data_IF_794329422516
#
_entry.id   IF_794329422516
#
_cell.length_a   1.000
_cell.length_b   1.000
_cell.length_c   1.000
_cell.angle_alpha   90.00
_cell.angle_beta   90.00
_cell.angle_gamma   90.00
#
_symmetry.space_group_name_H-M   'P 1'
#
loop_
_entity.id
_entity.type
_entity.pdbx_description
1 polymer ?
#
# COMPACT_ATOMS: atom_id res chain seq x y z
N UNK A 1 -62.49 26.71 -67.09
CA UNK A 1 -62.37 25.11 -68.03
C UNK A 1 -62.13 24.33 -66.59
N UNK A 2 -62.70 23.45 -66.92
CA UNK A 2 -63.00 21.61 -65.88
C UNK A 2 -62.16 21.24 -66.68
N UNK A 3 -60.80 20.09 -65.82
CA UNK A 3 -60.33 19.32 -66.13
C UNK A 3 -60.07 18.42 -64.37
N UNK A 4 -60.70 17.18 -64.40
CA UNK A 4 -59.81 16.39 -63.13
C UNK A 4 -59.16 15.95 -63.57
N UNK A 5 -58.18 14.97 -62.87
CA UNK A 5 -58.25 14.04 -61.95
C UNK A 5 -56.99 13.56 -61.47
N UNK A 6 -56.36 13.16 -60.22
CA UNK A 6 -56.40 11.43 -60.28
C UNK A 6 -55.87 11.26 -58.63
N UNK A 7 -56.73 11.02 -57.75
CA UNK A 7 -55.78 10.76 -56.30
C UNK A 7 -55.11 9.49 -56.41
N UNK A 8 -54.34 8.95 -55.73
CA UNK A 8 -53.63 7.90 -55.47
C UNK A 8 -53.39 7.58 -53.55
N UNK A 9 -53.63 6.79 -53.16
CA UNK A 9 -53.31 6.82 -51.54
C UNK A 9 -51.92 5.89 -51.58
N UNK A 10 -50.84 6.67 -50.62
CA UNK A 10 -50.08 5.25 -50.39
C UNK A 10 -49.84 5.92 -49.13
N UNK A 11 -49.64 4.54 -48.45
CA UNK A 11 -49.84 4.79 -46.96
C UNK A 11 -47.90 5.16 -46.24
N UNK A 12 -48.10 5.71 -45.09
CA UNK A 12 -47.05 6.10 -44.37
C UNK A 12 -46.71 5.32 -43.11
N UNK A 13 -45.51 4.09 -42.85
CA UNK A 13 -45.84 3.00 -41.63
C UNK A 13 -44.33 4.35 -41.65
N UNK A 14 -44.56 4.80 -39.79
CA UNK A 14 -44.52 5.07 -38.90
C UNK A 14 -43.41 4.43 -37.88
N UNK A 15 -42.16 4.12 -38.23
CA UNK A 15 -40.88 3.74 -37.34
C UNK A 15 -40.67 4.14 -36.52
N UNK A 16 -41.62 4.25 -34.99
CA UNK A 16 -40.25 4.67 -33.94
C UNK A 16 -38.86 4.43 -33.52
N UNK A 17 -37.76 4.62 -33.61
CA UNK A 17 -36.77 4.58 -33.01
C UNK A 17 -36.52 5.20 -31.38
N UNK A 18 -36.54 4.57 -30.81
CA UNK A 18 -35.87 5.11 -29.18
C UNK A 18 -34.90 5.57 -29.29
N UNK A 19 -34.31 6.49 -29.13
CA UNK A 19 -32.83 6.84 -28.86
C UNK A 19 -32.68 7.19 -27.34
N UNK A 20 -32.28 6.54 -26.68
CA UNK A 20 -31.61 7.08 -25.20
C UNK A 20 -30.46 8.34 -25.64
N UNK A 21 -30.54 9.10 -24.88
CA UNK A 21 -29.78 9.85 -24.46
C UNK A 21 -28.63 9.42 -24.12
N UNK A 22 -27.68 9.11 -24.31
CA UNK A 22 -26.34 8.84 -23.31
C UNK A 22 -25.95 9.58 -22.06
N UNK A 23 -26.11 9.38 -20.83
CA UNK A 23 -25.38 9.91 -19.71
C UNK A 23 -23.90 9.28 -20.31
N UNK A 24 -23.10 10.54 -19.86
CA UNK A 24 -21.94 11.19 -19.87
C UNK A 24 -21.29 9.97 -19.38
N UNK A 25 -20.20 9.13 -19.83
CA UNK A 25 -19.07 8.23 -19.62
C UNK A 25 -18.07 9.68 -19.01
N UNK A 26 -17.53 10.20 -18.24
CA UNK A 26 -17.15 10.69 -17.77
C UNK A 26 -15.68 9.94 -18.01
N UNK A 27 -14.21 9.95 -18.28
CA UNK A 27 -13.23 9.28 -18.10
C UNK A 27 -13.11 8.45 -16.57
N UNK A 28 -13.63 7.47 -17.24
CA UNK A 28 -13.42 5.94 -16.17
C UNK A 28 -11.85 5.49 -16.45
N UNK A 29 -11.23 6.43 -15.43
CA UNK A 29 -10.10 5.82 -15.06
C UNK A 29 -10.22 4.24 -14.19
N UNK A 30 -9.70 3.11 -14.73
CA UNK A 30 -9.81 2.18 -13.75
C UNK A 30 -9.65 2.56 -12.40
N UNK A 31 -10.26 1.84 -11.39
CA UNK A 31 -10.11 2.10 -9.60
C UNK A 31 -8.54 0.73 -10.22
N UNK A 32 -7.08 0.95 -10.36
CA UNK A 32 -6.26 0.09 -10.19
C UNK A 32 -5.84 0.06 -8.67
N UNK A 33 -5.41 -1.62 -8.85
CA UNK A 33 -5.40 -2.20 -7.47
C UNK A 33 -4.10 -2.27 -6.61
N UNK A 34 -3.78 -2.89 -5.82
CA UNK A 34 -2.16 -3.65 -5.29
C UNK A 34 -1.59 -4.10 -6.09
N UNK A 35 -2.46 -5.13 -6.79
CA UNK A 35 -1.80 -6.01 -8.42
C UNK A 35 -0.87 -5.09 -9.12
N UNK A 36 -1.48 -3.72 -9.65
CA UNK A 36 -1.27 -3.25 -10.42
C UNK A 36 0.04 -1.85 -10.04
N UNK A 37 0.59 -2.10 -8.82
CA UNK A 37 1.60 -1.50 -8.51
C UNK A 37 2.92 -2.53 -8.17
N UNK A 38 2.69 -3.74 -8.73
CA UNK A 38 4.16 -4.77 -8.88
C UNK A 38 4.62 -4.71 -9.87
N UNK A 39 5.59 -4.17 -10.25
CA UNK A 39 6.41 -4.04 -11.51
C UNK A 39 8.02 -3.13 -11.18
N UNK A 40 8.37 -2.68 -12.29
CA UNK A 40 9.72 -2.08 -12.18
C UNK A 40 9.57 -0.71 -12.66
N UNK A 41 9.36 0.27 -12.15
CA UNK A 41 9.21 1.46 -12.45
C UNK A 41 9.96 2.56 -12.29
N UNK A 42 9.65 3.87 -13.66
CA UNK A 42 10.89 4.94 -13.72
C UNK A 42 10.25 5.75 -12.34
N UNK A 43 10.79 6.43 -11.65
CA UNK A 43 10.56 7.38 -10.62
C UNK A 43 10.59 8.66 -11.48
N UNK A 44 9.98 9.65 -11.19
CA UNK A 44 9.67 11.02 -11.87
C UNK A 44 9.12 11.87 -10.98
N UNK A 45 9.25 13.52 -10.80
CA UNK A 45 8.68 14.17 -9.83
C UNK A 45 8.60 13.84 -8.85
N UNK A 46 9.86 13.25 -8.34
CA UNK A 46 9.90 12.57 -6.78
C UNK A 46 10.69 13.44 -5.89
N UNK A 47 11.02 14.25 -4.93
CA UNK A 47 11.52 14.74 -4.34
C UNK A 47 12.92 14.40 -4.11
N UNK A 48 14.04 14.93 -4.41
CA UNK A 48 15.60 14.28 -4.09
C UNK A 48 16.00 13.03 -5.17
N UNK A 49 15.52 12.74 -5.89
CA UNK A 49 15.26 11.67 -7.46
C UNK A 49 16.05 12.42 -8.38
N UNK A 50 16.64 11.50 -8.93
CA UNK A 50 17.40 11.92 -10.56
C UNK A 50 16.76 11.47 -11.68
N UNK A 51 17.23 11.61 -12.96
CA UNK A 51 16.87 11.07 -14.26
C UNK A 51 16.80 9.45 -14.35
N UNK A 52 17.39 9.54 -13.19
CA UNK A 52 17.91 7.46 -13.63
C UNK A 52 17.76 6.67 -12.24
N UNK A 53 16.44 7.49 -11.45
CA UNK A 53 15.63 6.54 -10.35
C UNK A 53 14.74 5.27 -11.24
N UNK A 54 14.98 4.67 -10.07
CA UNK A 54 13.95 3.20 -10.44
C UNK A 54 13.24 2.50 -9.31
N UNK A 55 12.10 2.52 -9.21
CA UNK A 55 11.39 1.65 -7.52
C UNK A 55 10.86 0.45 -8.55
N UNK A 56 11.74 -0.71 -7.73
CA UNK A 56 11.58 -2.09 -8.01
C UNK A 56 10.21 -2.23 -6.76
N UNK A 57 8.97 -2.60 -7.65
CA UNK A 57 7.79 -3.16 -6.46
C UNK A 57 7.65 -4.66 -6.74
N UNK A 58 8.01 -5.14 -5.47
CA UNK A 58 7.74 -7.04 -5.89
C UNK A 58 6.47 -7.22 -4.83
N UNK A 59 6.33 -8.11 -4.45
CA UNK A 59 5.03 -8.48 -3.61
C UNK A 59 5.57 -8.19 -2.21
N UNK A 60 4.90 -7.02 -1.53
CA UNK A 60 5.40 -6.04 -0.24
C UNK A 60 6.84 -5.91 -0.20
N UNK A 61 7.73 -6.21 -1.05
CA UNK A 61 8.85 -5.56 -0.86
C UNK A 61 9.22 -4.43 -1.19
N UNK A 62 9.82 -3.74 -1.73
CA UNK A 62 10.51 -2.56 -2.65
C UNK A 62 11.85 -2.51 -2.38
N UNK A 63 12.49 -1.87 -3.92
CA UNK A 63 13.92 -1.63 -3.98
C UNK A 63 13.74 -0.48 -5.11
N UNK A 64 14.33 0.61 -4.37
CA UNK A 64 14.95 2.04 -5.01
C UNK A 64 16.40 2.19 -5.36
N UNK A 65 16.54 1.91 -6.98
CA UNK A 65 17.74 2.14 -7.39
C UNK A 65 17.94 3.26 -7.85
N UNK A 66 19.07 3.75 -6.76
CA UNK A 66 19.76 4.95 -7.16
C UNK A 66 21.43 5.06 -7.46
N UNK A 67 22.05 6.04 -7.75
CA UNK A 67 23.46 5.95 -8.50
C UNK A 67 24.47 5.77 -7.67
N UNK A 68 24.17 5.82 -6.04
CA UNK A 68 24.79 4.85 -5.00
C UNK A 68 24.57 3.70 -4.55
N UNK A 69 23.53 3.10 -5.18
CA UNK A 69 23.09 1.69 -4.83
C UNK A 69 21.79 1.41 -4.88
N UNK A 70 21.66 -0.07 -3.93
CA UNK A 70 20.18 0.20 -3.60
C UNK A 70 19.51 -0.19 -2.59
N UNK A 71 18.48 0.69 -2.53
CA UNK A 71 18.12 0.74 -0.79
C UNK A 71 16.38 -0.32 -0.72
N UNK A 72 17.22 -1.07 -0.10
CA UNK A 72 15.59 -1.93 0.28
C UNK A 72 14.53 -1.19 1.33
N UNK A 73 13.32 -1.93 0.90
CA UNK A 73 12.20 -1.36 2.03
C UNK A 73 10.95 -2.32 1.73
N UNK A 74 9.88 -1.98 2.34
CA UNK A 74 8.61 -2.47 2.20
C UNK A 74 7.30 -1.73 1.66
N UNK A 75 6.30 -2.08 0.99
CA UNK A 75 5.22 -1.63 0.90
C UNK A 75 4.00 -2.49 0.97
N UNK A 76 2.91 -1.29 1.55
CA UNK A 76 1.33 -1.86 1.30
C UNK A 76 0.66 -1.03 0.66
N UNK A 77 -0.83 -1.96 0.68
CA UNK A 77 -1.44 -1.26 -0.14
C UNK A 77 -2.82 -2.02 0.20
N UNK A 78 -4.20 -1.15 0.44
CA UNK A 78 -5.33 -1.49 0.29
C UNK A 78 -6.35 -0.21 -0.22
N UNK A 79 -7.55 -0.90 -1.31
CA UNK A 79 -7.84 0.26 -1.92
C UNK A 79 -7.21 0.87 -2.73
N UNK A 80 -7.18 2.30 -2.22
CA UNK A 80 -6.52 3.73 -2.50
C UNK A 80 -5.60 4.05 -1.98
N UNK A 81 -5.69 3.18 -0.60
CA UNK A 81 -4.09 3.66 0.62
C UNK A 81 -2.88 2.91 -0.01
N UNK A 82 -1.96 3.74 -0.09
CA UNK A 82 -0.46 3.35 -0.30
C UNK A 82 0.74 3.34 0.98
N UNK A 83 1.28 2.73 1.45
CA UNK A 83 2.09 2.95 2.70
C UNK A 83 3.56 2.59 1.98
N UNK A 84 4.69 2.88 2.32
CA UNK A 84 5.81 2.41 1.40
C UNK A 84 7.24 3.06 2.66
N UNK A 85 8.29 2.48 2.89
CA UNK A 85 9.27 2.72 3.68
C UNK A 85 10.46 1.99 3.06
N UNK A 86 11.89 2.82 3.19
CA UNK A 86 13.11 2.10 3.03
C UNK A 86 13.77 1.65 4.19
N UNK A 87 14.52 0.75 4.62
CA UNK A 87 14.96 -0.03 6.14
C UNK A 87 16.24 -0.22 5.48
N UNK A 88 17.08 0.02 4.75
CA UNK A 88 18.51 -0.78 4.20
C UNK A 88 19.57 0.24 3.00
N UNK A 89 20.40 -0.12 3.40
CA UNK A 89 21.18 0.99 2.06
C UNK A 89 22.63 0.41 2.39
N UNK A 90 23.39 0.69 1.29
CA UNK A 90 24.35 0.16 0.78
C UNK A 90 25.46 1.50 1.67
N UNK A 91 26.65 1.52 1.85
CA UNK A 91 27.37 2.52 2.87
C UNK A 91 28.05 3.73 1.92
N UNK A 92 27.88 3.08 0.20
CA UNK A 92 28.20 4.34 -1.15
C UNK A 92 27.05 4.95 -1.18
N UNK A 93 25.52 4.62 -0.45
CA UNK A 93 25.11 6.07 -0.38
C UNK A 93 24.83 7.15 1.08
N UNK A 94 26.06 6.83 1.72
CA UNK A 94 26.35 7.24 3.17
C UNK A 94 25.98 6.90 4.62
N UNK A 95 26.46 7.38 5.42
CA UNK A 95 26.86 6.83 6.78
C UNK A 95 25.37 6.91 7.56
N UNK A 96 24.59 7.94 7.10
CA UNK A 96 22.78 8.02 7.30
C UNK A 96 21.91 7.21 6.75
N UNK A 97 20.60 7.38 7.32
CA UNK A 97 19.43 7.20 6.40
C UNK A 97 19.24 8.12 5.18
N UNK A 98 19.67 7.45 3.89
CA UNK A 98 19.27 8.40 2.59
C UNK A 98 17.69 8.66 2.35
N UNK A 99 17.33 9.99 2.58
CA UNK A 99 16.29 10.45 2.73
C UNK A 99 15.24 9.59 1.29
N UNK A 100 14.07 9.75 1.58
CA UNK A 100 13.17 9.31 0.18
C UNK A 100 11.76 9.72 1.07
N UNK A 101 11.94 11.59 0.71
CA UNK A 101 10.71 11.98 1.17
C UNK A 101 9.22 12.00 0.86
N UNK A 102 9.30 11.97 -0.66
CA UNK A 102 8.17 11.45 -1.34
C UNK A 102 7.41 10.09 -0.98
N UNK A 103 7.91 9.17 -0.76
CA UNK A 103 8.12 7.64 -0.22
C UNK A 103 7.29 8.22 1.34
N UNK A 104 8.24 8.70 1.88
CA UNK A 104 7.50 8.90 3.36
C UNK A 104 6.34 9.79 3.60
N UNK A 105 5.90 10.55 2.64
CA UNK A 105 5.14 11.64 2.48
C UNK A 105 3.56 10.69 1.63
N UNK A 106 3.86 9.85 0.52
CA UNK A 106 2.71 8.85 0.08
C UNK A 106 1.90 8.50 1.05
N UNK A 107 0.59 8.37 0.79
CA UNK A 107 -0.31 8.08 1.50
C UNK A 107 -1.46 7.29 0.51
N UNK A 108 -1.90 7.51 -0.67
CA UNK A 108 -2.51 6.94 -1.32
C UNK A 108 -1.36 6.48 -3.10
N UNK A 109 -2.34 5.91 -3.66
CA UNK A 109 -1.84 5.95 -5.71
C UNK A 109 -3.10 6.18 -6.02
N UNK A 110 -2.98 6.13 -7.41
CA UNK A 110 -3.69 6.23 -8.49
C UNK A 110 -3.02 5.89 -9.54
N UNK A 111 -3.88 4.68 -10.28
CA UNK A 111 -3.29 3.90 -11.18
C UNK A 111 -3.70 5.02 -12.71
N UNK A 112 -3.19 4.99 -13.74
CA UNK A 112 -3.62 5.75 -15.40
C UNK A 112 -3.13 4.69 -16.07
N UNK A 113 -3.38 3.88 -16.90
CA UNK A 113 -2.52 3.23 -18.09
C UNK A 113 -1.48 2.98 -17.76
N UNK A 114 -0.37 3.16 -18.28
CA UNK A 114 1.02 3.08 -18.16
C UNK A 114 1.81 4.01 -16.72
N UNK A 115 1.35 4.59 -16.27
CA UNK A 115 1.30 5.40 -14.80
C UNK A 115 0.99 5.16 -13.48
N UNK A 116 1.11 5.32 -12.13
CA UNK A 116 0.68 5.39 -10.95
C UNK A 116 1.39 6.81 -10.37
N UNK A 117 0.34 7.59 -9.95
CA UNK A 117 0.84 8.29 -9.03
C UNK A 117 0.55 8.44 -7.62
N UNK A 118 1.77 8.29 -6.90
CA UNK A 118 1.85 8.67 -5.53
C UNK A 118 1.71 9.59 -4.70
N UNK A 119 0.28 9.79 -4.34
CA UNK A 119 -0.63 10.57 -3.67
C UNK A 119 0.04 11.33 -1.72
N UNK A 120 0.31 12.23 -1.65
CA UNK A 120 0.13 12.66 -0.50
C UNK A 120 -1.09 13.15 -0.11
N UNK A 121 -0.86 13.58 1.64
CA UNK A 121 -2.37 13.51 2.42
C UNK A 121 -3.20 14.74 1.78
N UNK A 122 -2.49 15.59 1.59
CA UNK A 122 -3.48 16.97 0.54
C UNK A 122 -3.55 16.69 -1.07
N UNK A 123 -3.55 15.37 -1.54
CA UNK A 123 -4.04 14.54 -2.97
C UNK A 123 -3.17 14.94 -3.67
N UNK A 124 -1.98 15.91 -3.88
CA UNK A 124 -0.83 15.90 -4.30
C UNK A 124 -0.03 15.00 -4.68
N UNK A 125 0.05 14.96 -6.04
CA UNK A 125 1.19 14.19 -6.47
C UNK A 125 2.99 14.41 -6.08
N UNK A 126 3.07 13.18 -5.00
CA UNK A 126 4.23 13.11 -4.31
C UNK A 126 5.70 12.31 -5.58
N UNK A 127 5.35 11.67 -6.08
CA UNK A 127 6.00 11.06 -7.11
C UNK A 127 5.09 10.23 -8.31
N UNK A 128 6.12 10.45 -9.44
CA UNK A 128 4.86 9.86 -10.68
C UNK A 128 5.67 8.96 -10.96
N UNK A 129 5.07 7.18 -11.29
CA UNK A 129 5.71 5.88 -11.68
C UNK A 129 5.72 5.57 -12.91
N UNK A 130 6.31 5.61 -14.11
CA UNK A 130 5.97 4.72 -15.15
C UNK A 130 6.54 3.96 -15.80
N UNK A 131 5.94 3.02 -16.57
CA UNK A 131 6.31 1.59 -16.77
C UNK A 131 7.36 2.30 -18.31
N UNK A 132 8.73 2.43 -17.89
CA UNK A 132 9.76 2.90 -18.79
C UNK A 132 10.50 1.34 -19.65
N UNK A 133 10.01 0.75 -18.76
CA UNK A 133 10.97 -0.93 -19.14
C UNK A 133 11.38 -1.15 -18.13
N UNK A 134 12.93 -1.23 -18.52
CA UNK A 134 13.73 -1.67 -16.84
C UNK A 134 14.98 -1.22 -17.34
N UNK A 135 16.12 -0.88 -16.18
CA UNK A 135 17.50 -0.25 -16.37
C UNK A 135 18.12 -1.11 -16.83
N UNK A 136 19.29 -1.29 -17.34
CA UNK A 136 20.71 -2.07 -17.89
C UNK A 136 21.17 -2.52 -16.45
N UNK A 137 21.52 -3.92 -16.43
CA UNK A 137 23.02 -3.80 -15.58
C UNK A 137 23.94 -3.24 -15.20
N UNK A 138 24.57 -3.03 -14.00
CA UNK A 138 25.66 -1.99 -14.32
C UNK A 138 26.61 -2.82 -13.19
N UNK A 139 28.07 -1.51 -13.08
CA UNK A 139 28.54 -2.42 -11.19
C UNK A 139 27.82 -1.76 -10.21
N UNK A 140 26.67 -0.86 -9.97
CA UNK A 140 25.69 -0.41 -9.06
C UNK A 140 24.81 -0.97 -8.66
N UNK A 141 24.24 -1.89 -10.10
CA UNK A 141 22.57 -2.59 -9.91
C UNK A 141 23.08 -4.03 -10.87
N UNK A 142 22.91 -4.88 -9.90
CA UNK A 142 23.17 -6.38 -10.51
C UNK A 142 21.78 -6.51 -11.09
N UNK A 143 21.96 -7.88 -12.15
CA UNK A 143 20.98 -8.26 -12.93
C UNK A 143 19.52 -8.45 -12.26
N UNK A 144 19.64 -8.78 -10.79
CA UNK A 144 18.34 -9.19 -9.92
C UNK A 144 17.75 -8.13 -9.74
N UNK A 145 18.52 -6.88 -9.43
CA UNK A 145 18.03 -5.74 -9.07
C UNK A 145 17.03 -4.64 -10.34
N UNK A 146 17.54 -4.78 -11.24
CA UNK A 146 16.62 -4.43 -13.02
C UNK A 146 15.59 -5.60 -13.13
N UNK A 147 15.40 -6.86 -12.32
CA UNK A 147 14.41 -7.59 -13.31
C UNK A 147 13.16 -7.16 -12.65
N UNK A 148 12.19 -7.03 -13.70
CA UNK A 148 11.07 -7.02 -13.31
C UNK A 148 10.01 -8.57 -12.61
N UNK A 149 9.43 -7.73 -11.57
CA UNK A 149 9.35 -9.04 -11.17
C UNK A 149 8.09 -9.90 -11.36
N UNK A 150 7.88 -10.85 -11.03
CA UNK A 150 7.13 -11.99 -11.73
C UNK A 150 6.54 -13.03 -10.72
N UNK A 151 6.02 -12.38 -9.74
CA UNK A 151 5.13 -13.55 -8.79
C UNK A 151 4.06 -13.93 -9.55
N UNK A 152 3.74 -15.18 -8.75
CA UNK A 152 2.80 -15.84 -9.01
C UNK A 152 1.43 -15.42 -9.44
N UNK A 153 0.56 -16.24 -9.87
CA UNK A 153 -0.80 -15.36 -9.88
C UNK A 153 -1.79 -15.81 -8.60
N UNK A 154 -1.52 -16.53 -7.66
CA UNK A 154 -1.69 -16.88 -6.80
C UNK A 154 -1.35 -15.87 -5.32
N UNK A 155 -0.10 -15.34 -5.38
CA UNK A 155 0.91 -14.35 -4.53
C UNK A 155 0.21 -13.24 -4.77
N UNK A 156 -0.29 -13.04 -6.17
CA UNK A 156 -0.45 -11.49 -6.65
C UNK A 156 -2.13 -11.93 -6.01
N UNK A 157 -2.96 -12.99 -6.47
CA UNK A 157 -4.65 -12.98 -5.81
C UNK A 157 -4.31 -12.11 -3.97
N UNK A 158 -3.62 -12.77 -3.49
CA UNK A 158 -3.42 -12.19 -2.16
C UNK A 158 -3.12 -10.64 -1.71
N UNK A 159 -2.79 -9.89 -2.51
CA UNK A 159 -2.12 -8.78 -2.38
C UNK A 159 -3.80 -8.09 -2.12
N UNK A 160 -4.92 -8.77 -3.09
CA UNK A 160 -6.04 -7.57 -3.05
C UNK A 160 -7.13 -8.22 -2.68
N UNK A 161 -7.31 -9.64 -2.24
CA UNK A 161 -7.87 -10.35 -1.43
C UNK A 161 -8.58 -8.92 -0.37
N UNK A 162 -9.55 -9.57 0.42
CA UNK A 162 -10.30 -8.75 1.28
C UNK A 162 -10.39 -9.66 2.73
N UNK A 163 -9.49 -9.01 3.84
CA UNK A 163 -9.24 -9.88 4.64
C UNK A 163 -10.11 -10.04 6.01
N UNK A 164 -10.57 -11.21 6.54
CA UNK A 164 -11.77 -11.57 6.65
C UNK A 164 -12.08 -10.35 7.86
N UNK A 165 -13.58 -10.29 7.84
CA UNK A 165 -13.96 -8.92 8.81
C UNK A 165 -13.61 -9.09 10.24
N UNK A 166 -13.95 -8.26 11.02
CA UNK A 166 -13.60 -8.03 12.54
C UNK A 166 -14.42 -9.19 13.28
N UNK A 167 -14.23 -10.00 14.26
CA UNK A 167 -15.13 -10.94 14.93
C UNK A 167 -16.15 -10.13 16.11
N UNK A 168 -17.25 -11.22 15.71
CA UNK A 168 -18.35 -10.26 16.72
C UNK A 168 -17.39 -10.35 18.01
N UNK A 169 -18.13 -8.88 18.63
CA UNK A 169 -18.12 -8.87 19.73
C UNK A 169 -16.81 -7.94 20.31
N UNK A 170 -15.80 -8.37 19.37
CA UNK A 170 -14.85 -6.76 18.73
C UNK A 170 -15.21 -5.45 18.69
N UNK A 171 -14.87 -4.87 18.25
CA UNK A 171 -14.85 -3.08 17.66
C UNK A 171 -13.69 -2.89 16.83
N UNK A 172 -13.98 -2.63 15.53
CA UNK A 172 -13.04 -2.06 14.43
C UNK A 172 -12.59 -0.77 15.29
N UNK A 173 -10.85 -0.89 15.28
CA UNK A 173 -10.15 0.02 15.17
C UNK A 173 -9.73 1.63 14.35
N UNK A 174 -9.90 2.11 15.45
CA UNK A 174 -9.93 4.14 13.87
C UNK A 174 -7.80 4.36 14.49
N UNK A 175 -7.74 5.23 13.40
CA UNK A 175 -6.27 5.88 13.54
C UNK A 175 -6.55 6.79 15.05
N UNK A 176 -7.25 7.16 15.39
CA UNK A 176 -7.32 8.12 16.82
C UNK A 176 -7.00 6.93 17.86
N UNK A 177 -7.54 6.31 17.45
CA UNK A 177 -8.18 5.02 18.90
C UNK A 177 -6.48 4.25 19.31
N UNK A 178 -5.97 3.83 18.02
CA UNK A 178 -4.68 3.09 17.88
C UNK A 178 -3.42 3.65 18.65
N UNK A 179 -3.58 5.21 18.32
CA UNK A 179 -2.35 6.18 18.60
C UNK A 179 -1.86 5.84 20.34
N UNK A 180 -0.68 5.59 20.49
CA UNK A 180 -0.28 5.37 21.95
C UNK A 180 0.47 4.25 22.19
N UNK A 181 0.81 4.08 23.38
CA UNK A 181 2.22 2.93 23.48
C UNK A 181 1.77 1.69 23.97
N UNK A 182 1.77 0.48 23.77
CA UNK A 182 1.36 -1.20 23.95
C UNK A 182 2.25 -1.90 24.32
N UNK A 183 1.73 -3.21 25.35
CA UNK A 183 2.60 -3.39 25.83
C UNK A 183 1.89 -5.09 25.77
N UNK A 184 2.74 -6.05 25.37
CA UNK A 184 1.73 -7.52 25.30
C UNK A 184 0.97 -7.82 26.76
N UNK A 185 -0.04 -7.90 26.34
CA UNK A 185 -1.13 -8.64 27.53
C UNK A 185 -0.67 -9.80 28.23
N UNK A 186 -0.37 -9.91 29.48
CA UNK A 186 -0.50 -10.44 30.56
C UNK A 186 1.22 -11.16 30.82
N UNK A 187 1.75 -10.49 29.53
CA UNK A 187 3.44 -10.65 29.58
C UNK A 187 4.51 -9.95 31.29
N UNK A 188 5.07 -10.80 31.78
CA UNK A 188 6.27 -10.39 32.53
C UNK A 188 7.25 -10.81 32.48
N UNK A 189 8.38 -9.68 31.62
CA UNK A 189 9.73 -10.45 31.18
C UNK A 189 10.56 -9.04 31.53
N UNK A 190 11.80 -8.92 31.55
CA UNK A 190 12.58 -7.82 31.45
C UNK A 190 12.97 -7.60 30.82
N UNK A 191 12.88 -7.48 29.35
CA UNK A 191 13.03 -7.18 28.48
C UNK A 191 11.65 -5.68 28.00
N UNK A 192 11.60 -4.99 26.83
CA UNK A 192 10.52 -3.92 26.93
C UNK A 192 10.25 -4.24 25.82
N UNK A 193 9.13 -5.23 25.50
CA UNK A 193 8.78 -5.98 24.27
C UNK A 193 7.47 -4.86 24.25
N UNK A 194 7.30 -4.19 23.19
CA UNK A 194 5.83 -3.23 22.99
C UNK A 194 5.98 -2.92 21.75
N UNK A 195 4.89 -1.72 21.02
CA UNK A 195 4.60 -0.97 19.95
C UNK A 195 4.21 0.24 20.48
N UNK A 196 4.66 1.56 19.95
CA UNK A 196 4.22 2.91 19.75
C UNK A 196 3.69 3.18 18.35
N UNK A 197 2.84 3.57 17.87
CA UNK A 197 1.84 3.84 17.25
C UNK A 197 2.00 5.36 17.59
N UNK A 198 2.44 6.33 16.25
CA UNK A 198 2.33 7.72 16.54
C UNK A 198 1.26 8.51 15.62
N UNK A 199 0.51 9.43 15.76
CA UNK A 199 0.16 10.20 14.78
C UNK A 199 0.21 10.90 13.68
N UNK A 200 1.34 10.60 13.73
CA UNK A 200 1.99 11.01 11.70
C UNK A 200 2.02 9.49 10.84
N UNK A 201 1.71 8.28 11.26
CA UNK A 201 1.52 7.03 10.63
C UNK A 201 2.71 6.04 10.89
N UNK A 202 3.57 6.53 11.69
CA UNK A 202 4.86 5.88 12.05
C UNK A 202 4.99 5.07 13.18
N UNK A 203 5.58 4.15 13.45
CA UNK A 203 5.39 3.22 14.08
C UNK A 203 6.87 2.75 15.18
N UNK A 204 6.88 2.26 16.04
CA UNK A 204 8.49 1.50 16.74
C UNK A 204 7.97 0.23 17.40
N UNK A 205 8.38 -0.80 17.00
CA UNK A 205 8.08 -2.03 17.97
C UNK A 205 9.36 -2.97 18.17
N UNK A 206 9.61 -3.26 19.25
CA UNK A 206 10.14 -4.11 19.94
C UNK A 206 9.63 -5.52 20.51
N UNK A 207 10.47 -6.90 20.30
CA UNK A 207 10.63 -8.04 20.35
C UNK A 207 11.13 -7.95 22.18
N UNK A 208 11.63 -6.87 22.37
CA UNK A 208 12.37 -7.07 23.62
C UNK A 208 14.00 -6.53 23.45
N UNK A 209 14.63 -7.50 22.26
CA UNK A 209 15.97 -7.31 22.00
C UNK A 209 16.10 -6.79 20.48
N UNK A 210 15.21 -7.09 19.89
CA UNK A 210 15.15 -6.33 18.32
C UNK A 210 14.22 -5.27 18.23
N UNK A 211 14.91 -4.41 18.04
CA UNK A 211 13.87 -3.57 17.24
C UNK A 211 13.16 -3.47 15.59
N UNK A 212 11.82 -2.85 15.26
CA UNK A 212 11.86 -2.14 14.29
C UNK A 212 10.81 -1.86 13.97
N UNK A 213 10.80 -1.00 13.16
CA UNK A 213 9.53 0.26 12.78
C UNK A 213 9.51 0.48 11.45
N UNK A 214 8.21 1.47 11.22
CA UNK A 214 7.91 1.15 9.83
C UNK A 214 6.49 2.25 10.00
N UNK A 215 5.66 2.20 8.93
CA UNK A 215 4.14 3.00 8.60
C UNK A 215 3.38 2.27 8.66
N UNK A 216 2.10 2.79 9.29
CA UNK A 216 0.97 2.08 9.94
C UNK A 216 -0.24 2.37 9.14
N UNK A 217 -1.25 2.35 8.92
CA UNK A 217 -2.97 2.80 8.41
C UNK A 217 -3.85 2.01 9.07
N UNK A 218 -4.70 2.37 9.22
CA UNK A 218 -6.22 1.77 9.63
C UNK A 218 -6.89 2.28 9.35
N UNK A 219 -7.82 1.60 8.34
CA UNK A 219 -9.67 2.28 8.07
C UNK A 219 -10.35 1.99 8.78
N UNK A 220 -11.99 2.68 8.94
CA UNK A 220 -12.90 2.62 9.33
C UNK A 220 -13.51 1.30 9.92
N UNK A 221 -13.13 0.58 9.21
CA UNK A 221 -13.43 -0.91 9.29
C UNK A 221 -12.37 -1.88 10.37
N UNK A 222 -11.32 -1.56 10.27
CA UNK A 222 -10.13 -2.30 11.35
C UNK A 222 -9.45 -2.53 10.67
N UNK A 223 -9.50 -2.40 8.39
CA UNK A 223 -8.67 -2.38 8.07
C UNK A 223 -7.23 -2.27 7.87
N UNK A 224 -6.38 -3.01 8.75
CA UNK A 224 -4.61 -2.28 8.95
C UNK A 224 -4.05 -2.84 8.29
N UNK A 225 -2.92 -1.77 8.06
CA UNK A 225 -1.65 -1.97 7.18
C UNK A 225 -0.54 -1.55 7.93
N UNK A 226 0.79 -2.21 8.05
CA UNK A 226 1.54 -1.73 8.38
C UNK A 226 3.28 -2.22 7.50
N UNK A 227 3.72 -1.57 7.11
CA UNK A 227 5.04 -1.85 6.39
C UNK A 227 6.32 -2.65 7.27
N UNK A 228 7.10 -3.61 7.08
CA UNK A 228 7.94 -3.74 8.00
C UNK A 228 9.49 -3.30 7.33
N UNK A 229 10.41 -2.67 8.94
CA UNK A 229 11.64 -2.39 9.00
C UNK A 229 12.87 -3.44 9.07
N UNK A 230 13.84 -3.14 8.88
CA UNK A 230 15.01 -3.91 9.48
C UNK A 230 14.75 -4.07 10.85
N UNK A 231 15.36 -5.51 10.77
CA UNK A 231 15.47 -5.30 12.09
C UNK A 231 16.70 -6.65 12.66
N UNK A 232 17.38 -6.52 13.79
CA UNK A 232 18.25 -8.17 14.45
C UNK A 232 17.80 -9.12 14.72
N UNK A 233 18.80 -10.27 14.52
CA UNK A 233 18.13 -11.70 15.09
C UNK A 233 18.49 -12.05 16.18
N UNK A 234 18.60 -11.02 16.96
CA UNK A 234 19.11 -11.20 18.58
C UNK A 234 17.99 -11.96 19.19
N UNK A 235 18.46 -13.06 19.67
CA UNK A 235 17.26 -13.65 20.90
C UNK A 235 17.04 -13.68 21.86
N UNK A 236 16.51 -13.54 22.68
CA UNK A 236 15.67 -13.33 24.42
C UNK A 236 14.23 -13.34 24.85
N UNK A 237 13.93 -13.38 26.15
CA UNK A 237 12.73 -13.30 26.00
C UNK A 237 11.79 -12.20 25.80
N UNK A 238 10.26 -12.29 25.69
CA UNK A 238 9.60 -11.18 25.36
C UNK A 238 8.36 -11.76 24.64
N UNK A 239 7.87 -11.49 23.69
CA UNK A 239 7.14 -11.75 22.96
C UNK A 239 6.68 -10.62 20.97
N UNK A 240 6.76 -11.37 19.95
CA UNK A 240 7.13 -10.81 18.79
C UNK A 240 6.18 -9.87 17.83
N UNK A 241 6.01 -8.84 19.03
CA UNK A 241 5.12 -7.63 18.38
C UNK A 241 5.69 -7.13 17.18
N UNK A 242 6.98 -7.02 16.90
CA UNK A 242 7.01 -6.33 15.14
C UNK A 242 6.47 -7.18 13.85
N UNK A 243 6.66 -8.47 14.58
CA UNK A 243 6.16 -9.69 13.60
C UNK A 243 4.28 -9.33 13.46
N UNK A 244 3.94 -9.41 14.63
CA UNK A 244 2.48 -9.00 14.76
C UNK A 244 1.69 -7.69 14.45
N UNK A 245 2.76 -6.85 14.34
CA UNK A 245 2.28 -5.36 13.52
C UNK A 245 2.68 -5.71 12.04
N UNK A 246 3.59 -6.03 11.52
CA UNK A 246 3.76 -6.16 10.27
C UNK A 246 3.06 -7.39 10.00
N UNK A 247 2.30 -8.41 10.49
CA UNK A 247 1.54 -9.09 9.72
C UNK A 247 0.17 -8.92 9.94
N UNK A 248 -0.65 -8.03 10.47
CA UNK A 248 -1.80 -8.00 10.71
C UNK A 248 -2.36 -7.19 9.61
N UNK A 249 -3.99 -7.84 9.40
CA UNK A 249 -4.69 -6.94 8.45
C UNK A 249 -5.39 -6.56 8.99
N UNK A 250 -6.21 -6.35 10.20
CA UNK A 250 -7.02 -6.24 10.95
C UNK A 250 -6.32 -5.57 12.62
N UNK A 251 -6.94 -4.49 12.52
CA UNK A 251 -7.11 -4.06 13.94
C UNK A 251 -8.38 -3.70 14.81
N UNK A 252 -8.50 -4.54 15.92
CA UNK A 252 -9.68 -4.48 17.08
C UNK A 252 -9.38 -3.87 18.37
N UNK A 253 -10.49 -3.64 18.77
CA UNK A 253 -10.62 -3.86 20.33
C UNK A 253 -11.41 -4.69 21.19
N UNK A 254 -10.85 -5.42 21.80
CA UNK A 254 -11.81 -6.54 23.21
C UNK A 254 -11.79 -5.58 24.25
N UNK A 255 -12.54 -4.43 24.41
CA UNK A 255 -12.69 -3.88 25.50
C UNK A 255 -12.03 -2.63 25.44
N UNK A 256 -10.54 -2.99 26.30
CA UNK A 256 -9.67 -1.91 25.80
C UNK A 256 -8.26 -2.57 25.73
N UNK A 257 -8.37 -3.85 25.18
CA UNK A 257 -7.48 -4.52 24.54
C UNK A 257 -7.16 -4.32 23.51
N UNK A 258 -6.30 -4.01 22.98
CA UNK A 258 -5.64 -4.09 21.52
C UNK A 258 -6.04 -5.29 20.43
N UNK A 259 -6.01 -5.61 19.85
CA UNK A 259 -5.83 -7.27 18.93
C UNK A 259 -5.72 -6.96 17.90
N UNK A 260 -4.16 -7.56 17.38
CA UNK A 260 -4.13 -7.82 15.96
C UNK A 260 -4.37 -9.62 15.40
N UNK A 261 -5.02 -8.81 14.36
CA UNK A 261 -5.60 -10.19 13.27
C UNK A 261 -4.97 -10.37 12.13
N UNK A 262 -4.62 -11.44 11.63
CA UNK A 262 -4.17 -11.64 10.45
C UNK A 262 -5.35 -11.84 9.41
N UNK A 263 -4.85 -12.06 7.83
CA UNK A 263 -6.26 -12.07 6.77
C UNK A 263 -7.38 -13.14 6.88
N UNK A 264 -7.02 -14.01 7.79
CA UNK A 264 -8.10 -15.18 8.22
C UNK A 264 -8.61 -15.05 9.47
N UNK A 265 -8.30 -13.64 10.41
CA UNK A 265 -9.11 -13.30 11.19
C UNK A 265 -8.62 -14.29 12.87
N UNK A 266 -7.55 -14.42 12.34
CA UNK A 266 -6.75 -15.54 13.53
C UNK A 266 -5.77 -14.43 14.13
N UNK A 267 -6.32 -14.08 15.73
CA UNK A 267 -5.97 -13.74 16.13
C UNK A 267 -3.65 -13.87 16.38
N UNK A 268 -3.26 -12.45 16.20
CA UNK A 268 -1.63 -12.08 16.07
C UNK A 268 -1.08 -11.90 17.66
N UNK A 269 -1.91 -11.09 18.10
CA UNK A 269 -1.52 -10.62 19.64
C UNK A 269 -2.67 -9.65 20.24
N UNK A 270 -2.20 -9.57 21.53
CA UNK A 270 -3.15 -8.61 22.31
C UNK A 270 -2.17 -7.71 23.39
N UNK A 271 -2.64 -6.70 22.94
CA UNK A 271 -2.10 -5.49 23.52
C UNK A 271 -2.67 -4.82 24.47
N UNK A 272 -2.02 -4.09 25.95
CA UNK A 272 -2.50 -3.05 26.32
C UNK A 272 -1.65 -2.00 26.10
N UNK A 273 -2.76 -0.98 27.23
CA UNK A 273 -2.03 0.57 27.05
C UNK A 273 -0.85 0.24 28.28
N UNK A 274 0.33 1.30 27.71
CA UNK A 274 1.83 0.74 28.44
C UNK A 274 1.49 1.61 30.11
#
# INVERSE_FOLDING_TARGET
MSTARVVLTVGFVALALTGCAGAGDGPGGGEGDAADLVGMWKVADAQGEGDATWLRMDVVELRLLRDCGVLSGSWRSADDTFLGVTDGWPAECGDDEPAVPWLADAVAFRVSDDTVALLGEDGAVVATLTHDGAPDPSDVWTEDDTSVPTPDADTLAALVDEPAAVPSGMTAATSEGIVGAWVPEGLTVSTEPGVTFDENGTYSASDGCNGSGGRWAVGDDGRFLATSGASTMMGCEGAPVPSWVAGASRAAFDGQTLVLLDADGTELGRLVAA
#
